data_IF_047545944772
#
_entry.id   IF_047545944772
#
_cell.length_a   1.000
_cell.length_b   1.000
_cell.length_c   1.000
_cell.angle_alpha   90.00
_cell.angle_beta   90.00
_cell.angle_gamma   90.00
#
_symmetry.space_group_name_H-M   'P 1'
#
loop_
_entity.id
_entity.type
_entity.pdbx_description
1 polymer ?
#
# COMPACT_ATOMS: atom_id res chain seq x y z
N UNK A 1 -10.06 -12.88 20.24
CA UNK A 1 -10.52 -12.47 19.04
C UNK A 1 -10.20 -11.38 18.66
N UNK A 2 -9.15 -11.38 17.84
CA UNK A 2 -8.90 -9.65 17.61
C UNK A 2 -9.83 -8.70 16.73
N UNK A 3 -10.27 -7.84 17.05
CA UNK A 3 -12.11 -7.33 16.17
C UNK A 3 -11.09 -6.04 15.37
N UNK A 4 -11.33 -6.60 13.95
CA UNK A 4 -10.82 -5.60 13.19
C UNK A 4 -12.06 -5.03 12.00
N UNK A 5 -12.43 -3.73 11.13
CA UNK A 5 -13.12 -3.52 10.67
C UNK A 5 -12.78 -4.29 9.09
N UNK A 6 -13.08 -5.13 8.77
CA UNK A 6 -12.79 -5.84 7.53
C UNK A 6 -13.42 -5.04 6.06
N UNK A 7 -12.60 -4.79 5.23
CA UNK A 7 -13.02 -3.96 3.84
C UNK A 7 -12.52 -4.46 2.86
N UNK A 8 -13.45 -5.26 1.86
CA UNK A 8 -13.20 -5.97 0.80
C UNK A 8 -13.93 -4.76 -0.47
N UNK A 9 -12.35 -4.02 -1.30
CA UNK A 9 -12.80 -3.29 -2.15
C UNK A 9 -12.49 -3.52 -3.61
N UNK A 10 -12.50 -5.11 -4.00
CA UNK A 10 -11.95 -5.69 -4.93
C UNK A 10 -10.69 -5.01 -5.74
N UNK A 11 -10.75 -4.61 -7.16
CA UNK A 11 -9.79 -4.31 -7.81
C UNK A 11 -9.85 -2.91 -7.46
N UNK A 12 -8.49 -1.97 -7.25
CA UNK A 12 -8.70 -0.85 -6.86
C UNK A 12 -7.50 -0.22 -7.31
N UNK A 13 -6.82 1.26 -7.62
CA UNK A 13 -6.09 1.48 -8.14
C UNK A 13 -4.72 1.48 -6.79
N UNK A 14 -3.91 1.28 -7.55
CA UNK A 14 -2.56 1.54 -6.01
C UNK A 14 -2.47 2.58 -5.04
N UNK A 15 -2.32 4.00 -6.21
CA UNK A 15 -2.59 4.99 -5.23
C UNK A 15 -3.97 5.29 -4.18
N UNK A 16 -4.74 5.41 -4.99
CA UNK A 16 -6.15 5.14 -4.04
C UNK A 16 -6.30 4.37 -2.79
N UNK A 17 -5.43 3.32 -2.99
CA UNK A 17 -5.58 2.16 -1.94
C UNK A 17 -4.46 2.48 -0.75
N UNK A 18 -3.51 3.13 -1.14
CA UNK A 18 -2.33 4.05 -0.64
C UNK A 18 -2.53 4.91 -0.02
N UNK A 19 -3.24 5.98 -0.34
CA UNK A 19 -4.09 7.03 0.19
C UNK A 19 -5.13 6.50 1.34
N UNK A 20 -5.85 5.50 1.20
CA UNK A 20 -6.91 5.10 2.35
C UNK A 20 -6.20 4.45 3.32
N UNK A 21 -4.75 3.82 3.10
CA UNK A 21 -4.05 2.99 4.45
C UNK A 21 -3.51 4.69 4.72
N UNK A 22 -2.76 5.29 4.58
CA UNK A 22 -2.55 6.74 5.10
C UNK A 22 -3.36 7.51 6.33
N UNK A 23 -4.85 7.42 5.48
CA UNK A 23 -5.66 7.77 6.23
C UNK A 23 -6.02 7.17 7.18
N UNK A 24 -6.50 5.94 7.37
CA UNK A 24 -6.71 5.08 8.45
C UNK A 24 -5.72 5.06 9.42
N UNK A 25 -4.34 5.05 8.70
CA UNK A 25 -3.30 4.70 9.60
C UNK A 25 -2.89 6.69 10.44
N UNK A 26 -3.39 7.47 9.99
CA UNK A 26 -3.47 8.75 10.74
C UNK A 26 -4.51 9.09 11.54
N UNK A 27 -5.44 8.20 11.53
CA UNK A 27 -7.03 8.16 12.63
C UNK A 27 -6.56 7.67 13.62
N UNK A 28 -5.75 6.18 13.24
CA UNK A 28 -5.16 4.68 14.38
C UNK A 28 -4.09 6.12 15.18
N UNK A 29 -3.27 6.90 14.96
CA UNK A 29 -2.16 7.18 15.29
C UNK A 29 -2.55 8.75 15.97
N UNK A 30 -4.04 9.24 15.90
CA UNK A 30 -4.55 10.41 16.80
C UNK A 30 -4.82 9.71 18.20
N UNK A 31 -5.30 8.75 17.34
CA UNK A 31 -6.85 8.18 18.92
C UNK A 31 -5.61 7.66 19.80
N UNK A 32 -4.51 6.92 19.42
CA UNK A 32 -3.48 6.70 20.09
C UNK A 32 -2.82 8.13 20.82
N UNK A 33 -2.47 8.92 20.24
CA UNK A 33 -1.84 10.07 21.39
C UNK A 33 -2.96 10.74 21.98
N UNK A 34 -4.41 10.93 21.78
CA UNK A 34 -5.18 11.35 22.62
C UNK A 34 -5.57 10.92 23.54
N UNK A 35 -5.66 8.79 23.93
CA UNK A 35 -6.49 8.12 25.04
C UNK A 35 -4.90 7.63 25.69
N UNK A 36 -3.93 7.70 24.89
CA UNK A 36 -2.89 7.15 25.64
C UNK A 36 -2.55 5.84 25.35
N UNK A 37 -3.79 5.11 24.92
CA UNK A 37 -3.90 3.36 24.66
C UNK A 37 -4.24 3.04 23.30
N UNK A 38 -3.93 1.46 22.87
CA UNK A 38 -4.30 1.07 21.72
C UNK A 38 -6.02 1.39 21.27
N UNK A 39 -5.76 1.82 19.68
CA UNK A 39 -7.07 2.21 19.37
C UNK A 39 -7.68 0.85 18.82
N UNK A 40 -9.55 0.16 19.29
CA UNK A 40 -10.33 -0.75 18.46
C UNK A 40 -10.42 -0.34 17.20
N UNK A 41 -9.96 0.68 16.59
CA UNK A 41 -10.04 0.89 15.14
C UNK A 41 -9.13 0.07 14.28
N UNK A 42 -9.08 -1.19 13.99
CA UNK A 42 -8.21 -1.68 13.17
C UNK A 42 -8.89 -1.87 11.79
N UNK A 43 -7.98 -1.95 11.18
CA UNK A 43 -8.63 -1.93 9.75
C UNK A 43 -7.85 -3.56 8.65
N UNK A 44 -8.67 -4.19 7.86
CA UNK A 44 -8.32 -5.22 7.25
C UNK A 44 -8.69 -5.07 5.99
N UNK A 45 -8.10 -4.71 5.30
CA UNK A 45 -8.13 -4.58 3.19
C UNK A 45 -8.28 -5.56 2.59
N UNK A 46 -8.91 -6.57 2.19
CA UNK A 46 -8.73 -6.95 1.22
C UNK A 46 -9.06 -6.38 -0.39
N UNK A 47 -8.00 -6.23 -0.97
CA UNK A 47 -7.86 -5.46 -2.41
C UNK A 47 -6.84 -6.40 -3.49
N UNK A 48 -7.50 -6.15 -4.56
CA UNK A 48 -6.38 -6.51 -6.19
C UNK A 48 -6.19 -5.16 -6.42
N UNK A 49 -5.29 -5.27 -7.40
CA UNK A 49 -4.70 -4.03 -8.17
C UNK A 49 -4.88 -4.14 -9.48
N UNK A 50 -4.55 -3.16 -10.54
CA UNK A 50 -4.23 -3.35 -11.86
C UNK A 50 -2.62 -3.50 -11.81
N UNK A 51 -2.20 -4.07 -12.78
CA UNK A 51 -1.01 -4.56 -13.26
C UNK A 51 0.27 -3.13 -12.36
N UNK A 52 1.37 -3.72 -11.14
CA UNK A 52 1.55 -2.31 -10.62
C UNK A 52 2.80 -3.10 -10.14
N UNK A 53 3.84 -2.19 -10.00
CA UNK A 53 5.83 -2.53 -9.34
C UNK A 53 5.93 -1.55 -8.27
N UNK A 54 6.21 -1.88 -7.29
CA UNK A 54 6.68 -1.03 -6.49
C UNK A 54 7.63 -1.34 -5.45
N UNK A 55 8.40 -0.29 -5.49
CA UNK A 55 9.69 -0.21 -4.73
C UNK A 55 9.61 0.20 -3.56
N UNK A 56 9.74 -0.46 -2.70
CA UNK A 56 10.32 -0.62 -1.08
C UNK A 56 11.55 1.02 -0.93
N UNK A 57 11.91 0.91 0.43
CA UNK A 57 12.26 2.33 0.86
C UNK A 57 13.86 1.73 0.99
N UNK A 58 14.01 0.86 1.02
CA UNK A 58 15.63 0.12 1.07
C UNK A 58 15.71 -0.50 -0.47
N UNK A 59 14.75 -0.28 -1.57
CA UNK A 59 14.75 -0.80 -2.80
C UNK A 59 16.35 -0.13 -3.37
N UNK A 60 16.85 -0.99 -3.98
CA UNK A 60 17.77 -0.79 -5.10
C UNK A 60 17.08 -0.18 -6.17
N UNK A 61 16.94 1.23 -6.85
CA UNK A 61 16.88 1.25 -8.53
C UNK A 61 17.14 0.74 -9.35
N UNK A 62 18.73 0.19 -9.26
CA UNK A 62 19.40 -0.84 -9.76
C UNK A 62 18.92 -1.96 -10.32
N UNK A 63 17.74 -2.67 -9.34
CA UNK A 63 17.34 -3.72 -9.29
C UNK A 63 15.95 -3.37 -9.93
N UNK A 64 15.69 -2.49 -10.75
CA UNK A 64 14.49 -2.06 -11.68
C UNK A 64 14.95 -2.43 -12.65
N UNK A 65 15.18 -3.86 -13.68
CA UNK A 65 15.19 -4.11 -14.62
C UNK A 65 14.45 -3.96 -15.90
N UNK A 66 13.50 -2.98 -15.44
CA UNK A 66 12.08 -2.81 -16.31
C UNK A 66 12.30 -1.26 -16.55
N UNK A 67 12.44 -1.07 -17.58
CA UNK A 67 12.32 0.40 -18.16
C UNK A 67 10.78 1.09 -18.65
N UNK A 68 10.64 1.87 -18.18
CA UNK A 68 9.02 2.79 -18.50
C UNK A 68 8.56 2.10 -20.06
N UNK A 69 9.10 1.89 -20.95
CA UNK A 69 8.42 1.67 -22.75
C UNK A 69 7.73 0.46 -21.86
N UNK A 70 8.81 -0.44 -21.38
CA UNK A 70 7.90 -1.78 -20.70
C UNK A 70 6.69 -1.78 -19.93
N UNK A 71 6.81 -0.98 -19.58
CA UNK A 71 5.82 -0.46 -18.38
C UNK A 71 4.76 -0.38 -19.11
N UNK A 72 4.97 0.83 -20.08
CA UNK A 72 3.91 1.34 -21.10
C UNK A 72 3.30 -0.04 -21.97
N UNK A 73 3.98 -1.30 -22.28
CA UNK A 73 3.42 -2.26 -23.26
C UNK A 73 2.79 -3.09 -22.10
N UNK A 74 2.73 -3.05 -21.19
CA UNK A 74 2.29 -4.28 -20.44
C UNK A 74 0.71 -3.56 -19.28
N UNK A 75 0.74 -2.11 -19.47
CA UNK A 75 -0.13 -1.24 -18.97
C UNK A 75 -0.05 -0.90 -17.63
N UNK A 76 1.54 -1.18 -17.42
CA UNK A 76 1.68 -1.43 -15.72
C UNK A 76 2.11 -0.07 -15.39
N UNK A 77 1.82 0.36 -13.97
CA UNK A 77 2.16 1.35 -13.40
C UNK A 77 3.36 1.22 -12.07
N UNK A 78 3.91 2.56 -11.96
CA UNK A 78 5.39 2.06 -11.09
C UNK A 78 4.96 3.24 -9.63
N UNK A 79 5.35 2.64 -8.50
CA UNK A 79 5.60 3.79 -7.37
C UNK A 79 6.80 2.99 -6.35
N UNK A 80 7.50 4.19 -5.91
CA UNK A 80 8.41 4.23 -4.66
C UNK A 80 7.52 4.83 -3.54
N UNK A 81 7.45 3.61 -2.57
CA UNK A 81 6.69 3.62 -1.48
C UNK A 81 7.25 3.02 0.03
N UNK A 82 7.36 3.99 1.40
CA UNK A 82 7.88 3.31 2.13
C UNK A 82 7.78 2.28 2.99
N UNK A 83 7.20 1.02 2.25
CA UNK A 83 7.34 -0.07 2.97
C UNK A 83 9.27 -0.64 3.16
N UNK A 84 8.97 -1.49 3.78
CA UNK A 84 10.73 -2.55 3.70
C UNK A 84 11.24 -3.44 2.65
N UNK A 85 11.54 -3.87 2.12
CA UNK A 85 12.42 -4.53 1.32
C UNK A 85 12.23 -4.10 0.04
N UNK A 86 12.19 -4.69 -1.16
CA UNK A 86 13.12 -3.81 -2.37
C UNK A 86 11.44 -3.98 -3.57
N UNK A 87 11.68 -4.56 -4.86
CA UNK A 87 10.80 -4.44 -5.39
C UNK A 87 10.04 -5.63 -5.76
N UNK A 88 8.50 -5.26 -5.84
CA UNK A 88 7.39 -6.16 -6.13
C UNK A 88 6.57 -5.76 -6.77
N UNK A 89 5.57 -6.60 -7.46
CA UNK A 89 4.76 -6.46 -8.73
C UNK A 89 3.61 -7.16 -7.63
N UNK A 90 2.36 -6.54 -8.24
CA UNK A 90 1.14 -6.60 -8.12
C UNK A 90 -0.07 -6.83 -9.33
N UNK A 91 -1.20 -7.66 -9.03
CA UNK A 91 -2.14 -7.82 -9.73
C UNK A 91 -2.26 -9.15 -10.89
#
# INVERSE_FOLDING_TARGET
MASFHYLDKGTIDYQECWDMQEQFLSEVVASKKETGKPTSKNYFLLVEHPHVYTLGKSGDEHNMLIHEDFLKKINATFYKINRGGDITYHG
#
